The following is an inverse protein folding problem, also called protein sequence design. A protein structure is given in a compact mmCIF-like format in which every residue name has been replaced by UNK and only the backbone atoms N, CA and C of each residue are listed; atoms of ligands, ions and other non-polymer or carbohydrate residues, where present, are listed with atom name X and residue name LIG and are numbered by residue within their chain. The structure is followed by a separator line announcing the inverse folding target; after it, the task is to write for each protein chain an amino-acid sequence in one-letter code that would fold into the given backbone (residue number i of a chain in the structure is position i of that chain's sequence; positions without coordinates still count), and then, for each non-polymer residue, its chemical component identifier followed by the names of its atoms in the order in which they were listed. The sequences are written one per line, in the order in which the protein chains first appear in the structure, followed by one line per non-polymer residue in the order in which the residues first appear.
data_IF_667380579579
#
_entry.id   IF_667380579579
#
_cell.length_a   1.000
_cell.length_b   1.000
_cell.length_c   1.000
_cell.angle_alpha   90.00
_cell.angle_beta   90.00
_cell.angle_gamma   90.00
#
_symmetry.space_group_name_H-M   'P 1'
#
loop_
_entity.id
_entity.type
_entity.pdbx_description
1 polymer ?
#
# COMPACT_ATOMS: atom_id res chain seq x y z
N UNK A 1 15.97 42.13 14.68
CA UNK A 1 16.78 42.64 16.19
C UNK A 1 16.48 43.31 17.03
N UNK A 2 16.16 42.14 18.31
CA UNK A 2 16.19 43.38 19.12
C UNK A 2 17.10 44.32 20.04
N UNK A 3 16.60 45.71 20.06
CA UNK A 3 17.85 46.87 20.34
C UNK A 3 17.73 46.69 22.16
N UNK A 4 18.50 46.48 23.25
CA UNK A 4 18.91 46.88 24.18
C UNK A 4 18.98 48.04 24.32
N UNK A 5 18.23 48.71 25.35
CA UNK A 5 18.81 49.70 26.21
C UNK A 5 19.65 50.01 26.69
N UNK A 6 20.35 49.00 27.46
CA UNK A 6 21.28 48.85 28.86
C UNK A 6 22.56 48.02 28.14
N UNK A 7 23.14 48.54 28.65
CA UNK A 7 24.85 47.93 28.22
C UNK A 7 25.24 46.96 29.21
N UNK A 8 25.25 45.71 28.65
CA UNK A 8 26.36 44.74 29.20
C UNK A 8 28.07 45.05 29.58
N UNK A 9 27.95 45.81 30.43
CA UNK A 9 29.98 46.12 30.37
C UNK A 9 30.86 45.14 31.08
N UNK A 10 31.30 44.36 30.67
CA UNK A 10 32.10 44.12 31.63
C UNK A 10 33.34 44.16 31.58
N UNK A 11 33.85 45.52 31.47
CA UNK A 11 34.95 46.28 31.85
C UNK A 11 34.28 46.86 32.44
N UNK A 12 33.88 47.11 33.35
CA UNK A 12 33.19 47.60 34.63
C UNK A 12 32.84 46.98 35.45
N UNK A 13 32.82 46.90 37.10
CA UNK A 13 33.46 47.67 37.76
C UNK A 13 35.22 46.87 37.51
N UNK A 14 35.32 48.28 37.07
CA UNK A 14 37.17 48.69 37.38
C UNK A 14 37.81 48.76 38.54
N UNK A 15 39.09 48.75 39.06
CA UNK A 15 39.54 49.14 40.12
C UNK A 15 39.80 50.36 40.17
N UNK A 16 39.49 50.99 38.88
CA UNK A 16 39.95 52.79 38.65
C UNK A 16 38.40 53.26 38.73
N UNK A 17 37.40 52.61 38.98
CA UNK A 17 35.93 52.97 39.13
C UNK A 17 35.73 53.65 40.43
N UNK A 18 34.74 54.50 40.13
CA UNK A 18 34.59 55.73 41.94
C UNK A 18 33.39 54.15 42.43
N UNK A 19 34.47 53.91 43.84
CA UNK A 19 33.20 52.73 45.02
C UNK A 19 32.03 53.50 45.28
N UNK A 20 31.49 54.93 44.90
CA UNK A 20 30.43 55.45 45.18
C UNK A 20 29.40 55.01 43.97
N UNK A 21 29.61 54.79 42.76
CA UNK A 21 29.28 54.57 41.51
C UNK A 21 28.33 52.44 41.56
N UNK A 22 29.05 52.27 42.39
CA UNK A 22 28.80 50.48 42.66
C UNK A 22 27.34 50.45 42.51
N UNK A 23 26.35 51.08 43.32
CA UNK A 23 24.71 50.36 42.99
C UNK A 23 24.03 50.94 41.99
N UNK A 24 24.91 51.97 41.23
CA UNK A 24 24.24 52.09 39.47
C UNK A 24 24.44 51.13 39.21
N UNK A 25 25.89 50.93 39.28
CA UNK A 25 26.29 49.48 37.85
C UNK A 25 25.65 48.10 38.44
N UNK A 26 24.94 47.56 39.57
CA UNK A 26 24.06 46.92 40.31
C UNK A 26 23.18 47.29 39.65
N UNK A 27 22.46 47.97 39.55
CA UNK A 27 20.88 48.60 38.51
C UNK A 27 21.49 48.59 37.54
N UNK A 28 22.46 48.82 36.20
CA UNK A 28 22.94 48.66 34.98
C UNK A 28 22.60 47.07 34.36
N UNK A 29 23.23 46.69 35.37
CA UNK A 29 23.89 44.76 35.35
C UNK A 29 22.19 44.04 35.24
N UNK A 30 21.70 44.26 36.12
CA UNK A 30 20.54 43.95 36.33
C UNK A 30 19.51 44.16 35.45
N UNK A 31 19.34 45.25 34.95
CA UNK A 31 18.37 45.86 33.88
C UNK A 31 19.05 45.14 32.27
N UNK A 32 20.16 44.79 32.26
CA UNK A 32 20.77 44.76 31.27
C UNK A 32 20.42 43.22 31.17
N UNK A 33 20.61 42.40 32.05
CA UNK A 33 20.61 40.89 31.68
C UNK A 33 18.87 40.88 31.95
N UNK A 34 18.09 41.59 32.70
CA UNK A 34 16.70 41.44 32.36
C UNK A 34 15.82 41.38 31.16
N UNK A 35 16.32 42.40 30.75
CA UNK A 35 16.02 42.93 28.86
C UNK A 35 16.83 42.07 27.44
N UNK A 36 17.61 41.00 28.49
CA UNK A 36 18.17 40.25 27.42
C UNK A 36 17.52 38.96 27.69
N UNK A 37 17.30 38.26 28.68
CA UNK A 37 17.11 37.25 29.10
C UNK A 37 15.68 37.29 28.48
N UNK A 38 14.80 38.51 28.61
CA UNK A 38 13.64 38.75 28.37
C UNK A 38 13.18 38.55 26.69
N UNK A 39 13.97 38.09 25.90
CA UNK A 39 14.20 38.30 24.43
C UNK A 39 13.06 36.63 24.22
N UNK A 40 13.40 36.02 25.30
CA UNK A 40 13.27 34.44 24.99
C UNK A 40 12.42 33.82 26.22
N UNK A 41 12.42 34.39 27.25
CA UNK A 41 12.24 33.96 28.33
C UNK A 41 11.11 34.90 28.99
N UNK A 42 9.95 34.67 29.41
CA UNK A 42 8.90 35.08 29.87
C UNK A 42 9.65 36.32 31.24
N UNK A 43 10.11 37.20 31.16
CA UNK A 43 10.66 37.89 32.40
C UNK A 43 9.82 39.98 32.15
N UNK A 44 8.68 40.16 32.54
CA UNK A 44 8.40 41.38 32.21
C UNK A 44 8.67 42.24 33.61
N UNK A 45 9.31 43.44 33.30
CA UNK A 45 9.22 44.50 34.00
C UNK A 45 7.79 44.96 34.12
N UNK A 46 7.24 44.94 35.74
CA UNK A 46 6.08 45.58 36.17
C UNK A 46 6.85 46.69 37.38
N UNK A 47 7.25 48.20 37.30
CA UNK A 47 7.28 48.90 38.31
C UNK A 47 8.77 49.04 38.18
N UNK A 48 8.91 48.49 39.56
CA UNK A 48 10.64 47.84 40.13
C UNK A 48 10.99 46.92 40.47
N UNK A 49 9.89 45.80 40.01
CA UNK A 49 10.42 44.10 40.29
C UNK A 49 9.64 43.52 39.45
N UNK A 50 10.00 41.97 39.42
CA UNK A 50 9.36 41.06 38.48
C UNK A 50 8.50 40.24 39.53
N UNK A 51 7.25 40.45 39.27
CA UNK A 51 6.07 40.36 40.50
C UNK A 51 5.37 39.26 39.37
N UNK A 52 5.63 38.98 38.37
CA UNK A 52 4.58 37.56 37.62
C UNK A 52 4.87 36.03 38.00
N UNK A 53 3.75 35.54 37.83
CA UNK A 53 3.35 34.04 38.74
C UNK A 53 4.29 33.27 37.60
N UNK A 54 4.79 33.81 36.27
CA UNK A 54 4.76 33.28 34.60
C UNK A 54 6.24 33.44 34.14
N UNK A 55 6.97 34.48 35.65
CA UNK A 55 8.49 34.37 35.34
C UNK A 55 9.38 33.38 35.23
N UNK A 56 9.93 33.58 34.32
CA UNK A 56 10.94 32.30 34.14
C UNK A 56 10.89 31.13 33.24
N UNK A 57 9.28 31.67 32.82
CA UNK A 57 8.87 30.23 31.59
C UNK A 57 9.69 30.60 30.17
N UNK A 58 9.44 30.17 29.38
CA UNK A 58 9.75 30.47 27.99
C UNK A 58 8.67 30.94 26.97
N UNK A 59 9.03 32.18 26.11
CA UNK A 59 7.67 32.54 24.99
C UNK A 59 7.97 31.80 24.06
N UNK A 60 10.03 31.74 23.55
CA UNK A 60 10.04 31.23 22.65
C UNK A 60 11.69 30.41 23.03
N UNK A 61 11.72 29.50 22.51
CA UNK A 61 13.34 28.62 22.36
C UNK A 61 14.05 29.16 21.27
N UNK A 62 14.97 30.00 21.04
CA UNK A 62 15.52 30.40 20.05
C UNK A 62 17.06 28.94 19.73
N UNK A 63 16.84 28.60 19.65
CA UNK A 63 18.60 27.85 18.58
C UNK A 63 19.06 28.18 17.99
N UNK A 64 20.57 28.17 17.96
CA UNK A 64 21.69 28.37 17.33
C UNK A 64 21.75 27.48 16.51
N UNK A 65 21.92 26.91 15.29
CA UNK A 65 22.93 25.86 14.46
C UNK A 65 24.28 26.07 14.95
N UNK A 66 24.56 24.30 15.45
CA UNK A 66 25.97 23.95 15.70
C UNK A 66 25.90 22.69 15.35
N UNK A 67 27.03 21.89 15.15
CA UNK A 67 27.58 20.69 15.82
C UNK A 67 26.55 19.92 16.70
N UNK A 68 26.37 18.44 16.33
CA UNK A 68 25.59 17.99 16.72
C UNK A 68 26.38 17.65 18.60
N UNK A 69 25.92 17.79 20.10
CA UNK A 69 26.28 17.58 21.14
C UNK A 69 27.15 16.36 21.33
N UNK A 70 27.82 16.49 21.90
CA UNK A 70 28.96 15.35 22.54
C UNK A 70 27.53 14.54 23.42
N UNK A 71 27.04 13.42 23.81
CA UNK A 71 26.40 12.73 23.68
C UNK A 71 27.06 11.63 25.64
N UNK A 72 25.93 12.02 26.51
CA UNK A 72 26.57 12.26 27.88
C UNK A 72 25.25 11.33 28.50
N UNK A 73 25.88 9.85 29.18
CA UNK A 73 24.70 9.08 30.13
C UNK A 73 24.16 10.21 31.00
N UNK A 74 22.67 9.38 30.46
CA UNK A 74 21.11 9.83 31.33
C UNK A 74 20.90 11.38 31.03
N UNK A 75 21.22 12.08 29.39
CA UNK A 75 20.63 13.25 29.10
C UNK A 75 20.46 12.91 27.29
N UNK A 76 19.19 13.48 26.69
CA UNK A 76 18.96 13.97 25.77
C UNK A 76 18.91 15.28 25.29
N UNK A 77 19.55 15.61 24.16
CA UNK A 77 19.69 17.11 23.86
C UNK A 77 19.08 17.23 22.56
N UNK A 78 18.11 18.66 22.91
CA UNK A 78 17.44 19.20 21.72
C UNK A 78 18.36 20.51 21.08
N UNK A 79 18.55 20.51 20.13
CA UNK A 79 19.60 21.32 19.09
C UNK A 79 19.22 21.49 17.90
N UNK A 80 19.67 22.81 17.05
CA UNK A 80 19.30 23.20 15.26
C UNK A 80 20.52 22.63 14.81
N UNK A 81 20.46 22.46 13.65
CA UNK A 81 21.97 21.83 12.83
C UNK A 81 21.21 22.66 11.57
N UNK A 82 21.92 22.89 10.35
CA UNK A 82 21.67 23.14 9.39
C UNK A 82 21.68 21.96 8.22
N UNK A 83 20.47 22.03 7.60
CA UNK A 83 20.40 20.60 6.77
C UNK A 83 19.90 20.97 5.56
N UNK A 84 21.08 21.34 4.44
CA UNK A 84 20.65 21.99 2.98
C UNK A 84 20.42 23.34 2.55
N UNK A 85 20.93 24.19 4.25
CA UNK A 85 21.03 25.76 4.04
C UNK A 85 19.88 26.32 5.04
N UNK A 86 19.54 25.20 5.76
CA UNK A 86 17.92 25.34 6.70
C UNK A 86 18.05 25.01 7.97
N UNK A 87 17.80 25.95 8.91
CA UNK A 87 18.26 25.32 10.35
C UNK A 87 16.74 24.69 10.71
N UNK A 88 17.44 22.76 10.52
CA UNK A 88 16.61 22.26 11.29
C UNK A 88 16.78 21.44 12.73
N UNK A 89 15.58 21.15 13.32
CA UNK A 89 15.59 20.60 14.50
C UNK A 89 15.91 19.12 15.01
N UNK A 90 16.91 18.86 15.99
CA UNK A 90 17.28 17.63 16.44
C UNK A 90 17.19 17.34 17.35
N UNK A 91 17.15 15.98 17.65
CA UNK A 91 17.33 15.36 19.18
C UNK A 91 18.65 14.38 19.55
N UNK A 92 19.28 14.54 20.26
CA UNK A 92 20.56 13.27 20.02
C UNK A 92 19.89 12.25 21.96
N UNK A 93 20.20 11.42 21.50
CA UNK A 93 20.00 10.67 23.15
C UNK A 93 21.50 10.27 24.05
N UNK A 94 21.70 9.67 24.82
CA UNK A 94 22.88 9.13 25.64
C UNK A 94 23.77 8.23 25.12
N UNK A 95 23.31 7.70 24.25
CA UNK A 95 23.57 6.53 23.38
C UNK A 95 23.93 7.01 22.18
N UNK A 96 23.95 8.33 21.61
CA UNK A 96 24.29 8.99 20.60
C UNK A 96 23.54 8.40 19.08
N UNK A 97 22.59 8.28 19.25
CA UNK A 97 21.81 8.09 18.42
C UNK A 97 20.79 10.20 18.11
N UNK A 98 21.35 10.21 16.49
CA UNK A 98 20.46 11.93 16.34
C UNK A 98 19.27 11.21 15.70
N UNK A 99 18.31 12.01 15.62
CA UNK A 99 16.98 12.07 14.98
C UNK A 99 17.05 13.57 14.53
N UNK A 100 16.67 13.43 13.57
CA UNK A 100 16.41 14.76 13.00
C UNK A 100 14.93 14.97 12.84
N UNK A 101 14.44 15.55 13.55
CA UNK A 101 12.80 15.51 14.23
C UNK A 101 12.10 16.90 13.11
N UNK A 102 12.74 17.96 12.41
CA UNK A 102 12.15 18.73 11.39
C UNK A 102 12.84 18.40 9.79
N UNK A 103 12.05 18.41 8.64
CA UNK A 103 13.18 18.86 7.06
C UNK A 103 12.25 19.14 6.49
N UNK A 104 12.55 20.66 5.76
CA UNK A 104 12.20 21.63 5.50
C UNK A 104 11.13 22.56 5.89
N UNK A 105 11.27 22.20 7.30
CA UNK A 105 10.03 22.83 8.59
C UNK A 105 8.97 22.61 8.42
N UNK A 106 8.83 21.17 8.15
CA UNK A 106 7.91 19.78 8.37
C UNK A 106 8.14 18.74 9.65
N UNK A 107 7.31 18.44 10.50
CA UNK A 107 7.86 17.21 11.17
C UNK A 107 8.17 15.94 10.52
N UNK A 108 9.42 15.17 10.74
CA UNK A 108 9.79 14.23 9.93
C UNK A 108 8.80 12.92 10.54
N UNK A 109 7.84 12.52 10.91
CA UNK A 109 6.98 11.87 11.21
C UNK A 109 6.10 11.32 10.46
N UNK A 110 5.59 10.51 9.85
CA UNK A 110 4.51 9.76 9.80
C UNK A 110 2.83 9.36 10.87
N UNK A 111 2.36 10.27 10.70
CA UNK A 111 1.22 10.16 11.69
C UNK A 111 0.39 9.30 12.02
N UNK A 112 0.53 8.30 13.23
CA UNK A 112 -0.18 7.40 13.39
C UNK A 112 -2.38 7.79 14.00
N UNK A 113 -2.38 8.93 13.48
CA UNK A 113 -3.86 8.89 13.55
C UNK A 113 -3.86 9.97 12.45
N UNK A 114 -5.19 9.68 11.44
CA UNK A 114 -5.94 10.36 10.99
C UNK A 114 -5.25 10.28 9.20
N UNK A 115 -5.86 10.99 8.61
CA UNK A 115 -5.44 10.79 6.67
C UNK A 115 -4.02 11.32 6.88
N UNK A 116 -3.44 10.57 5.99
CA UNK A 116 -2.03 10.93 5.21
C UNK A 116 -1.52 10.83 3.78
N UNK A 117 -0.97 11.54 3.66
CA UNK A 117 -0.25 11.55 2.30
C UNK A 117 1.11 11.29 2.30
N UNK A 118 1.63 10.35 1.93
CA UNK A 118 3.18 9.67 2.09
C UNK A 118 3.35 9.37 0.72
N UNK A 119 4.12 10.57 0.18
CA UNK A 119 5.39 10.84 -1.04
C UNK A 119 6.22 9.71 -0.77
N UNK A 120 6.82 9.79 -1.76
CA UNK A 120 8.13 9.31 -1.98
C UNK A 120 8.28 7.40 -2.02
N UNK A 121 9.53 6.69 -1.44
CA UNK A 121 9.34 5.56 -1.11
C UNK A 121 9.57 5.34 0.14
N UNK A 122 8.39 4.39 1.10
CA UNK A 122 8.59 3.77 2.44
C UNK A 122 9.00 2.29 2.25
N UNK A 123 9.70 2.18 3.19
CA UNK A 123 9.61 0.60 3.46
C UNK A 123 9.21 0.21 5.12
N UNK A 124 8.94 -1.01 4.93
CA UNK A 124 7.98 -1.70 6.35
C UNK A 124 9.11 -2.47 6.97
N UNK A 125 9.60 -3.08 8.19
CA UNK A 125 10.13 -3.60 8.55
C UNK A 125 9.41 -5.49 8.77
N UNK A 126 8.12 -4.81 8.35
CA UNK A 126 7.25 -6.00 8.86
C UNK A 126 6.24 -5.71 7.57
N UNK A 127 5.33 -6.96 7.04
CA UNK A 127 4.44 -6.79 6.20
C UNK A 127 3.27 -6.60 6.56
N UNK A 128 2.80 -4.56 5.92
CA UNK A 128 1.76 -4.02 6.75
C UNK A 128 0.50 -4.86 6.26
N UNK A 129 -0.04 -4.35 7.43
CA UNK A 129 -1.58 -4.98 7.68
C UNK A 129 -2.91 -4.12 7.30
N UNK A 130 -3.47 -4.99 6.83
CA UNK A 130 -4.50 -3.79 5.83
C UNK A 130 -5.96 -3.80 6.81
N UNK A 131 -6.45 -3.28 6.59
CA UNK A 131 -8.24 -3.10 7.59
C UNK A 131 -9.43 -4.69 6.76
N UNK A 132 -9.85 -5.24 7.28
CA UNK A 132 -10.79 -6.28 6.90
C UNK A 132 -12.10 -6.02 5.95
N UNK A 133 -12.33 -4.59 5.11
CA UNK A 133 -12.77 -4.19 4.52
C UNK A 133 -12.50 -4.47 3.06
N UNK A 134 -13.12 -4.82 2.41
CA UNK A 134 -12.08 -5.24 1.06
C UNK A 134 -12.11 -3.73 0.46
N UNK A 135 -11.44 -3.47 -1.00
CA UNK A 135 -10.96 -2.98 -1.37
C UNK A 135 -12.47 -2.11 -2.75
N UNK A 136 -12.23 -0.97 -2.75
CA UNK A 136 -13.60 -0.58 -3.77
C UNK A 136 -12.88 0.00 -4.76
N UNK A 137 -12.06 0.88 -4.85
CA UNK A 137 -11.58 1.37 -6.06
C UNK A 137 -9.82 0.68 -6.59
N UNK A 138 -9.86 1.05 -7.61
CA UNK A 138 -8.56 0.31 -8.30
C UNK A 138 -7.18 0.77 -7.96
N UNK A 139 -7.05 1.96 -7.13
CA UNK A 139 -5.53 2.40 -6.20
C UNK A 139 -5.71 2.24 -4.76
N UNK A 140 -6.63 1.10 -4.57
CA UNK A 140 -6.30 1.12 -3.46
C UNK A 140 -5.81 -0.47 -2.81
N UNK A 141 -4.79 -0.37 -1.97
CA UNK A 141 -3.90 -1.81 -1.18
C UNK A 141 -5.33 -2.66 -1.20
N UNK A 142 -4.61 -3.83 -2.10
CA UNK A 142 -5.59 -4.95 -1.41
C UNK A 142 -5.26 -6.59 -0.36
N UNK A 143 -6.03 -6.64 0.78
CA UNK A 143 -5.25 -7.84 1.02
C UNK A 143 -5.17 -9.54 0.12
N UNK A 144 -4.24 -10.12 0.66
CA UNK A 144 -3.97 -11.43 -0.03
C UNK A 144 -5.17 -12.10 -0.11
N UNK A 145 -5.81 -12.22 1.07
CA UNK A 145 -7.37 -13.12 1.02
C UNK A 145 -8.26 -12.29 0.20
N UNK A 146 -8.65 -10.96 0.01
CA UNK A 146 -9.14 -10.64 -0.71
C UNK A 146 -8.98 -10.96 -2.55
N UNK A 147 -7.94 -11.01 -3.03
CA UNK A 147 -7.21 -11.44 -3.86
C UNK A 147 -6.86 -12.84 -4.54
N UNK A 148 -7.12 -13.89 -3.52
CA UNK A 148 -7.08 -15.55 -3.68
C UNK A 148 -8.30 -16.33 -3.71
N UNK A 149 -9.14 -15.45 -2.68
CA UNK A 149 -11.32 -15.25 -3.05
C UNK A 149 -11.38 -14.53 -4.23
N UNK A 150 -11.17 -13.92 -5.26
CA UNK A 150 -11.15 -13.36 -6.41
C UNK A 150 -10.63 -14.37 -7.89
N UNK A 151 -9.39 -15.06 -7.29
CA UNK A 151 -9.02 -15.35 -8.50
C UNK A 151 -10.05 -16.94 -7.92
N UNK A 152 -10.07 -17.07 -6.98
CA UNK A 152 -10.83 -18.44 -7.02
C UNK A 152 -12.38 -18.73 -7.39
N UNK A 153 -13.02 -17.55 -7.22
CA UNK A 153 -14.14 -17.30 -8.15
C UNK A 153 -13.99 -17.09 -9.11
N UNK A 154 -12.80 -16.88 -10.16
CA UNK A 154 -12.49 -16.47 -11.53
C UNK A 154 -11.79 -17.31 -12.02
N UNK A 155 -11.00 -18.68 -11.66
CA UNK A 155 -10.08 -18.91 -12.41
C UNK A 155 -10.72 -20.62 -12.81
N UNK A 156 -11.65 -21.01 -12.25
CA UNK A 156 -12.89 -22.82 -12.97
C UNK A 156 -14.26 -22.35 -12.70
N UNK A 157 -14.98 -22.10 -13.53
CA UNK A 157 -16.24 -22.48 -13.57
C UNK A 157 -15.88 -23.52 -13.19
N UNK A 158 -16.49 -24.42 -12.47
CA UNK A 158 -17.02 -25.50 -12.70
C UNK A 158 -18.07 -26.22 -13.55
N UNK A 159 -17.98 -26.69 -14.72
CA UNK A 159 -18.93 -27.03 -15.17
C UNK A 159 -19.55 -28.38 -14.28
N UNK A 160 -20.58 -27.65 -13.08
CA UNK A 160 -21.48 -28.94 -12.84
C UNK A 160 -21.86 -29.05 -13.42
N UNK A 161 -22.36 -30.35 -13.55
CA UNK A 161 -23.58 -31.32 -14.68
C UNK A 161 -22.89 -31.22 -15.67
N UNK A 162 -22.70 -32.69 -15.76
CA UNK A 162 -22.78 -34.07 -16.92
C UNK A 162 -23.82 -33.90 -17.49
N UNK A 163 -24.00 -33.51 -18.87
CA UNK A 163 -25.20 -33.84 -19.67
C UNK A 163 -24.84 -34.36 -20.90
N UNK A 164 -24.80 -36.00 -21.02
CA UNK A 164 -24.73 -36.41 -21.89
C UNK A 164 -25.60 -36.58 -23.00
N UNK A 165 -24.92 -36.41 -24.29
CA UNK A 165 -25.62 -36.53 -25.55
C UNK A 165 -25.46 -38.84 -25.70
N UNK A 166 -26.81 -38.63 -25.21
CA UNK A 166 -27.12 -40.11 -25.79
C UNK A 166 -27.98 -40.16 -27.21
N UNK A 167 -27.16 -40.30 -28.37
CA UNK A 167 -27.90 -41.05 -29.36
C UNK A 167 -27.29 -40.97 -30.81
N UNK A 168 -27.89 -41.97 -31.93
CA UNK A 168 -27.00 -42.46 -32.88
C UNK A 168 -26.59 -40.92 -33.76
N UNK A 169 -24.95 -41.10 -33.16
CA UNK A 169 -23.84 -40.52 -34.01
C UNK A 169 -24.05 -39.82 -35.17
N UNK A 170 -23.98 -38.53 -35.67
CA UNK A 170 -23.99 -38.36 -36.89
C UNK A 170 -22.74 -38.63 -38.02
N UNK A 171 -22.83 -39.05 -39.00
CA UNK A 171 -21.85 -39.02 -40.16
C UNK A 171 -21.50 -37.87 -40.56
N UNK A 172 -22.02 -36.49 -40.68
CA UNK A 172 -21.56 -35.15 -41.27
C UNK A 172 -21.59 -34.22 -39.84
N UNK A 173 -20.92 -32.99 -39.77
CA UNK A 173 -21.39 -31.93 -38.80
C UNK A 173 -22.44 -31.60 -38.51
N UNK A 174 -23.19 -31.93 -37.22
CA UNK A 174 -24.06 -31.00 -36.92
C UNK A 174 -23.71 -30.48 -35.45
N UNK A 175 -25.12 -29.63 -34.75
CA UNK A 175 -24.62 -28.52 -33.98
C UNK A 175 -24.67 -30.05 -32.64
N UNK A 176 -23.66 -29.93 -31.99
CA UNK A 176 -23.58 -30.89 -30.54
C UNK A 176 -24.27 -28.80 -29.82
N UNK A 177 -25.61 -28.91 -29.36
CA UNK A 177 -26.42 -28.04 -28.41
C UNK A 177 -25.56 -28.44 -27.43
N UNK A 178 -24.79 -27.98 -26.37
CA UNK A 178 -24.37 -28.56 -24.96
C UNK A 178 -25.64 -28.23 -24.25
N UNK A 179 -26.17 -28.97 -23.63
CA UNK A 179 -27.16 -28.51 -22.81
C UNK A 179 -27.36 -27.73 -21.93
N UNK A 180 -28.38 -26.68 -21.21
CA UNK A 180 -28.46 -25.73 -20.59
C UNK A 180 -28.50 -26.28 -19.01
N UNK A 181 -27.36 -26.82 -18.17
CA UNK A 181 -27.14 -27.19 -17.05
C UNK A 181 -27.35 -26.51 -16.31
N UNK A 182 -28.32 -26.01 -15.91
CA UNK A 182 -28.27 -24.64 -14.90
C UNK A 182 -28.59 -23.57 -15.17
N UNK A 183 -28.87 -23.17 -16.70
CA UNK A 183 -29.05 -21.99 -16.87
C UNK A 183 -27.80 -20.74 -17.47
N UNK A 184 -26.80 -21.68 -17.40
CA UNK A 184 -25.66 -20.81 -18.56
C UNK A 184 -25.59 -21.94 -19.47
N UNK A 185 -25.64 -21.30 -20.58
CA UNK A 185 -25.10 -22.23 -22.04
C UNK A 185 -23.70 -21.89 -21.85
N UNK A 186 -22.78 -22.63 -22.47
CA UNK A 186 -21.23 -22.61 -22.35
C UNK A 186 -21.24 -21.15 -23.29
N UNK A 187 -20.61 -19.80 -22.21
CA UNK A 187 -21.05 -18.72 -22.80
C UNK A 187 -20.20 -18.83 -24.03
N UNK A 188 -20.71 -17.94 -24.87
CA UNK A 188 -20.22 -17.60 -26.32
C UNK A 188 -18.65 -16.95 -26.02
N UNK A 189 -17.82 -18.18 -27.05
CA UNK A 189 -16.67 -18.07 -27.09
C UNK A 189 -16.00 -18.35 -26.05
N UNK A 190 -16.24 -19.97 -25.18
CA UNK A 190 -15.71 -19.92 -24.11
C UNK A 190 -14.89 -21.43 -25.05
N UNK A 191 -14.10 -21.50 -24.31
CA UNK A 191 -13.18 -22.89 -24.55
C UNK A 191 -13.34 -24.03 -23.59
N UNK A 192 -14.39 -25.03 -23.66
CA UNK A 192 -15.24 -26.38 -23.48
C UNK A 192 -14.43 -27.46 -23.34
N UNK A 193 -14.15 -28.39 -22.22
CA UNK A 193 -13.58 -29.57 -22.22
C UNK A 193 -15.07 -31.02 -22.67
N UNK A 194 -15.05 -31.38 -23.49
CA UNK A 194 -15.55 -32.30 -23.56
C UNK A 194 -15.15 -33.51 -23.19
N UNK A 195 -15.59 -34.51 -22.48
CA UNK A 195 -15.44 -36.14 -22.52
C UNK A 195 -16.07 -37.15 -23.52
N UNK A 196 -15.57 -37.82 -24.04
CA UNK A 196 -16.59 -38.81 -25.47
C UNK A 196 -16.00 -40.25 -24.69
N UNK A 197 -17.30 -40.77 -24.66
CA UNK A 197 -16.92 -42.42 -24.58
C UNK A 197 -17.95 -43.10 -25.49
N UNK A 198 -17.80 -44.61 -25.92
CA UNK A 198 -18.38 -45.22 -27.17
C UNK A 198 -18.78 -46.44 -26.86
N UNK A 199 -19.67 -47.18 -27.25
CA UNK A 199 -20.13 -48.60 -26.61
C UNK A 199 -19.84 -49.62 -27.61
N UNK A 200 -18.75 -49.33 -28.41
CA UNK A 200 -18.39 -50.23 -29.71
C UNK A 200 -17.23 -51.03 -29.65
N UNK A 201 -16.65 -51.94 -30.05
CA UNK A 201 -15.81 -52.87 -29.68
C UNK A 201 -15.05 -52.69 -30.67
N UNK A 202 -14.64 -51.64 -31.76
CA UNK A 202 -13.78 -50.94 -32.84
C UNK A 202 -13.39 -49.11 -32.39
N UNK A 203 -11.99 -49.39 -32.84
CA UNK A 203 -11.59 -47.93 -32.50
C UNK A 203 -12.48 -46.61 -33.09
N UNK A 204 -12.92 -46.01 -32.88
CA UNK A 204 -13.53 -44.32 -33.81
C UNK A 204 -12.94 -43.37 -34.01
N UNK A 205 -13.23 -42.78 -34.61
CA UNK A 205 -12.79 -40.86 -34.74
C UNK A 205 -13.83 -40.03 -34.65
N UNK A 206 -14.10 -39.37 -33.34
CA UNK A 206 -15.02 -37.84 -33.45
C UNK A 206 -14.26 -37.32 -33.25
N UNK A 207 -14.78 -35.91 -34.00
CA UNK A 207 -14.77 -34.51 -34.38
C UNK A 207 -15.00 -33.79 -34.13
N UNK A 208 -14.38 -32.80 -33.94
CA UNK A 208 -14.86 -31.48 -32.69
C UNK A 208 -14.74 -30.26 -33.95
N UNK A 209 -15.37 -29.39 -33.66
CA UNK A 209 -15.06 -28.34 -34.24
C UNK A 209 -15.97 -27.03 -33.58
N UNK A 210 -15.20 -26.01 -33.72
CA UNK A 210 -16.00 -24.72 -33.27
C UNK A 210 -16.78 -24.21 -34.35
N UNK A 211 -18.63 -23.71 -34.46
CA UNK A 211 -19.53 -23.93 -35.47
C UNK A 211 -19.07 -23.15 -36.43
N UNK A 212 -18.99 -23.48 -38.05
CA UNK A 212 -18.88 -22.95 -38.92
C UNK A 212 -17.54 -22.53 -39.42
N UNK A 213 -16.31 -23.42 -38.25
CA UNK A 213 -15.02 -23.49 -38.69
C UNK A 213 -14.54 -24.60 -39.67
N UNK A 214 -13.44 -24.43 -40.36
CA UNK A 214 -13.13 -25.63 -41.00
C UNK A 214 -12.06 -26.12 -40.46
N UNK A 215 -11.42 -25.99 -39.21
CA UNK A 215 -10.31 -26.53 -38.29
C UNK A 215 -11.38 -27.72 -37.27
N UNK A 216 -10.88 -28.55 -37.71
CA UNK A 216 -11.66 -29.83 -36.73
C UNK A 216 -10.42 -30.39 -36.01
N UNK A 217 -10.82 -30.70 -34.64
CA UNK A 217 -9.89 -31.59 -33.70
C UNK A 217 -10.62 -32.73 -34.02
N UNK A 218 -9.91 -33.89 -33.98
CA UNK A 218 -9.78 -35.35 -34.00
C UNK A 218 -9.49 -35.91 -33.05
N UNK A 219 -10.60 -36.88 -32.36
CA UNK A 219 -9.80 -37.04 -30.85
C UNK A 219 -10.43 -38.78 -31.76
N UNK A 220 -9.22 -39.87 -31.09
CA UNK A 220 -9.58 -41.25 -31.54
C UNK A 220 -10.16 -41.72 -30.03
N UNK A 221 -11.24 -42.71 -30.15
CA UNK A 221 -12.11 -43.48 -28.73
C UNK A 221 -11.69 -45.10 -29.41
N UNK A 222 -11.57 -45.60 -28.12
CA UNK A 222 -11.06 -47.41 -28.09
C UNK A 222 -12.38 -47.31 -27.72
N UNK A 223 -13.11 -48.72 -27.41
CA UNK A 223 -14.17 -49.22 -27.05
C UNK A 223 -14.14 -49.57 -25.50
N UNK A 224 -15.11 -48.73 -24.54
CA UNK A 224 -14.84 -48.43 -23.16
C UNK A 224 -13.74 -47.71 -22.85
N UNK A 225 -13.04 -47.21 -22.96
CA UNK A 225 -12.73 -45.77 -22.89
C UNK A 225 -13.38 -44.51 -22.86
N UNK A 226 -12.77 -43.45 -22.23
CA UNK A 226 -13.53 -41.81 -22.03
C UNK A 226 -11.73 -41.44 -22.80
N UNK A 227 -11.78 -40.44 -23.77
CA UNK A 227 -11.18 -39.65 -23.97
C UNK A 227 -11.65 -38.34 -24.22
N UNK A 228 -10.57 -37.09 -23.97
CA UNK A 228 -10.96 -35.78 -23.59
C UNK A 228 -10.38 -34.85 -25.01
N UNK A 229 -11.19 -33.85 -24.99
CA UNK A 229 -10.93 -32.73 -26.09
C UNK A 229 -11.53 -31.25 -25.63
N UNK A 230 -10.50 -30.18 -26.08
CA UNK A 230 -10.95 -29.16 -26.10
C UNK A 230 -11.35 -28.56 -27.31
N UNK A 231 -12.61 -27.51 -26.87
CA UNK A 231 -12.97 -27.37 -28.47
C UNK A 231 -13.61 -25.91 -27.76
N UNK A 232 -13.47 -24.67 -29.17
CA UNK A 232 -14.34 -23.66 -28.73
C UNK A 232 -15.76 -23.49 -29.44
N UNK A 233 -16.40 -23.17 -28.41
CA UNK A 233 -17.43 -22.44 -28.90
C UNK A 233 -17.80 -21.56 -30.07
N UNK A 234 -18.78 -21.21 -30.75
CA UNK A 234 -18.99 -20.15 -31.42
C UNK A 234 -19.73 -18.96 -30.10
N UNK A 235 -19.99 -17.84 -31.23
CA UNK A 235 -21.05 -17.01 -30.51
C UNK A 235 -22.13 -17.04 -29.62
N UNK A 236 -22.73 -18.71 -30.23
CA UNK A 236 -23.76 -18.80 -29.68
C UNK A 236 -23.44 -20.08 -28.80
N UNK A 237 -22.88 -19.98 -28.44
CA UNK A 237 -22.34 -21.27 -27.67
C UNK A 237 -22.55 -22.74 -28.33
N UNK A 238 -22.38 -23.02 -29.42
CA UNK A 238 -22.62 -24.13 -30.35
C UNK A 238 -21.14 -24.89 -30.87
N UNK A 239 -20.88 -25.71 -30.63
CA UNK A 239 -20.00 -26.73 -31.32
C UNK A 239 -20.50 -27.46 -32.37
N UNK A 240 -19.74 -27.84 -33.07
CA UNK A 240 -20.04 -29.07 -34.29
C UNK A 240 -19.50 -30.12 -33.72
N UNK A 241 -19.71 -31.39 -34.29
CA UNK A 241 -19.72 -32.74 -34.10
C UNK A 241 -19.96 -33.61 -35.21
N UNK A 242 -18.96 -34.80 -35.47
CA UNK A 242 -19.57 -35.99 -36.14
C UNK A 242 -18.59 -36.89 -36.08
N UNK A 243 -19.00 -38.44 -36.08
CA UNK A 243 -18.22 -39.28 -36.12
C UNK A 243 -17.95 -40.52 -37.80
N UNK A 244 -16.81 -41.17 -37.40
CA UNK A 244 -16.59 -41.94 -38.99
C UNK A 244 -17.26 -42.94 -38.59
N UNK A 245 -18.35 -43.11 -37.78
CA UNK A 245 -19.36 -44.78 -38.37
C UNK A 245 -20.18 -44.00 -37.52
N UNK A 246 -21.82 -44.58 -37.51
CA UNK A 246 -22.99 -44.07 -36.67
C UNK A 246 -23.08 -45.47 -35.55
N UNK A 247 -23.24 -44.93 -34.61
CA UNK A 247 -23.14 -45.96 -32.85
C UNK A 247 -23.38 -44.68 -31.94
N UNK A 248 -24.25 -45.29 -30.76
CA UNK A 248 -24.13 -44.60 -29.92
C UNK A 248 -22.85 -44.19 -28.63
N UNK A 249 -22.96 -42.77 -28.73
CA UNK A 249 -21.88 -42.09 -28.50
C UNK A 249 -22.37 -41.11 -27.38
N UNK A 250 -21.50 -41.04 -25.96
CA UNK A 250 -21.92 -40.30 -25.10
C UNK A 250 -20.80 -39.34 -24.79
N UNK A 251 -21.15 -37.78 -25.30
CA UNK A 251 -20.60 -36.53 -25.20
C UNK A 251 -20.87 -35.55 -23.50
N UNK A 252 -20.04 -35.39 -22.49
CA UNK A 252 -19.95 -35.13 -21.76
C UNK A 252 -19.45 -33.51 -21.22
N UNK A 253 -19.81 -32.80 -21.28
CA UNK A 253 -19.02 -31.89 -20.44
C UNK A 253 -18.59 -31.62 -19.45
N UNK A 254 -17.36 -31.05 -19.40
CA UNK A 254 -16.71 -31.52 -17.90
C UNK A 254 -16.23 -30.09 -16.97
N UNK A 255 -15.75 -28.97 -17.79
CA UNK A 255 -15.06 -27.88 -17.76
C UNK A 255 -15.12 -26.76 -18.75
N UNK A 256 -15.21 -25.94 -18.67
CA UNK A 256 -15.35 -24.52 -19.24
C UNK A 256 -14.01 -23.07 -19.28
N UNK A 257 -13.33 -22.44 -19.79
CA UNK A 257 -12.75 -21.43 -20.00
C UNK A 257 -13.06 -20.38 -20.34
N UNK A 258 -13.75 -19.24 -19.83
CA UNK A 258 -14.03 -18.21 -20.75
C UNK A 258 -12.72 -17.08 -21.69
N UNK A 259 -12.98 -17.19 -22.74
CA UNK A 259 -11.78 -16.44 -23.19
C UNK A 259 -12.11 -14.79 -23.49
#
# INVERSE_FOLDING_TARGET
MTVFADTYDKATPAGSDDPAEADDRMRETKAAVQERENVDHYWPLTGTEVSNVDSGEHRKVTLRTGSAPTAVADKGFVYAKDVSGKAELFYRDEDGDEIQITTGGILNSLNLTGVQTAAGVKTFSSIPVLPASDPTADNQASRKKFVVDQIAAGAAGSAGETEEFNAAAPTSFTDLDLPNAGGQVPAANCLVFLMISHDSGATRNAFFRKNGSAFERRVSISSGLTEGVWVETDASGIIEWYLSANNTTVITSVAFIRL
#
